data_IF_425867772656
#
_entry.id   IF_425867772656
#
_cell.length_a   1.000
_cell.length_b   1.000
_cell.length_c   1.000
_cell.angle_alpha   90.00
_cell.angle_beta   90.00
_cell.angle_gamma   90.00
#
_symmetry.space_group_name_H-M   'P 1'
#
loop_
_entity.id
_entity.type
_entity.pdbx_description
1 polymer ?
#
# COMPACT_ATOMS: atom_id res chain seq x y z
N UNK A 1 -24.49 -0.12 -20.33
CA UNK A 1 -23.42 -1.14 -19.25
C UNK A 1 -22.00 -0.67 -19.18
N UNK A 2 -21.72 -0.15 -17.67
CA UNK A 2 -19.97 0.22 -18.15
C UNK A 2 -19.63 -0.94 -17.37
N UNK A 3 -18.30 -1.75 -17.87
CA UNK A 3 -17.96 -2.99 -17.48
C UNK A 3 -16.38 -1.86 -17.02
N UNK A 4 -15.84 -1.80 -15.43
CA UNK A 4 -14.84 -1.19 -14.72
C UNK A 4 -14.12 -2.30 -15.05
N UNK A 5 -12.87 -2.42 -15.79
CA UNK A 5 -12.21 -3.40 -15.50
C UNK A 5 -10.62 -2.63 -15.44
N UNK A 6 -9.98 -3.24 -14.41
CA UNK A 6 -8.56 -2.53 -13.29
C UNK A 6 -7.65 -3.47 -13.18
N UNK A 7 -6.46 -3.27 -14.27
CA UNK A 7 -5.52 -4.34 -14.00
C UNK A 7 -3.65 -3.26 -13.75
N UNK A 8 -3.71 -3.74 -12.35
CA UNK A 8 -2.56 -2.97 -11.29
C UNK A 8 -1.26 -4.21 -11.29
N UNK A 9 -0.07 -4.02 -11.73
CA UNK A 9 0.80 -4.51 -11.48
C UNK A 9 1.96 -4.36 -10.76
N UNK A 10 2.07 -5.08 -9.51
CA UNK A 10 3.04 -4.35 -8.10
C UNK A 10 4.10 -5.67 -8.09
N UNK A 11 5.33 -5.32 -7.59
CA UNK A 11 6.03 -6.06 -6.98
C UNK A 11 5.74 -6.25 -5.63
N UNK A 12 5.65 -7.21 -5.19
CA UNK A 12 5.72 -8.11 -4.15
C UNK A 12 6.42 -7.77 -2.53
N UNK A 13 6.68 -7.76 -1.90
CA UNK A 13 7.82 -7.50 -0.76
C UNK A 13 9.04 -8.19 -0.79
N UNK A 14 8.41 -9.94 -1.12
CA UNK A 14 9.32 -10.98 -1.59
C UNK A 14 9.88 -10.72 -2.96
N UNK A 15 9.99 -9.57 -3.95
CA UNK A 15 10.69 -9.22 -5.34
C UNK A 15 10.15 -9.78 -6.07
N UNK A 16 8.94 -10.83 -6.21
CA UNK A 16 8.19 -11.45 -7.24
C UNK A 16 7.14 -10.03 -7.98
N UNK A 17 7.17 -9.85 -9.51
CA UNK A 17 5.99 -9.70 -10.18
C UNK A 17 4.97 -10.24 -9.83
N UNK A 18 3.73 -9.52 -8.85
CA UNK A 18 2.00 -9.75 -9.02
C UNK A 18 0.88 -8.68 -9.98
N UNK A 19 -0.09 -9.17 -9.76
CA UNK A 19 -1.13 -8.44 -10.21
C UNK A 19 -2.15 -8.08 -9.86
N UNK A 20 -2.85 -7.46 -9.51
CA UNK A 20 -4.16 -7.12 -8.76
C UNK A 20 -4.94 -6.91 -9.89
N UNK A 21 -6.22 -7.74 -10.41
CA UNK A 21 -7.26 -7.59 -11.81
C UNK A 21 -8.77 -7.54 -10.70
N UNK A 22 -9.64 -6.11 -10.90
CA UNK A 22 -10.52 -5.75 -10.53
C UNK A 22 -11.49 -5.53 -11.81
N UNK A 23 -12.68 -6.71 -11.98
CA UNK A 23 -13.97 -6.46 -12.79
C UNK A 23 -15.15 -6.02 -12.17
N UNK A 24 -15.59 -4.96 -12.61
CA UNK A 24 -16.94 -4.52 -11.86
C UNK A 24 -17.99 -4.20 -12.92
N UNK A 25 -18.89 -5.21 -12.83
CA UNK A 25 -20.51 -5.42 -13.23
C UNK A 25 -21.63 -4.65 -12.70
N UNK A 26 -21.27 -3.89 -13.52
CA UNK A 26 -22.98 -3.21 -13.12
C UNK A 26 -23.89 -3.61 -13.68
N UNK A 27 -24.58 -3.91 -12.61
CA UNK A 27 -25.88 -4.79 -12.34
C UNK A 27 -26.98 -4.17 -13.53
N UNK A 28 -28.28 -5.11 -14.10
CA UNK A 28 -28.85 -4.57 -15.41
C UNK A 28 -29.90 -4.61 -14.45
N UNK A 29 -30.27 -3.93 -13.62
CA UNK A 29 -31.34 -4.30 -12.94
C UNK A 29 -32.48 -5.52 -12.69
N UNK A 30 -31.82 -6.48 -12.79
CA UNK A 30 -32.00 -7.72 -12.50
C UNK A 30 -31.18 -8.75 -12.26
N UNK A 31 -29.67 -8.28 -12.42
CA UNK A 31 -28.87 -8.47 -11.33
C UNK A 31 -28.12 -7.70 -10.58
N UNK A 32 -28.28 -8.05 -9.40
CA UNK A 32 -27.21 -6.95 -8.23
C UNK A 32 -25.84 -7.08 -8.75
N UNK A 33 -25.39 -5.34 -8.89
CA UNK A 33 -24.05 -5.04 -9.14
C UNK A 33 -22.99 -6.10 -8.56
N UNK A 34 -21.94 -6.61 -9.05
CA UNK A 34 -20.99 -7.24 -8.06
C UNK A 34 -19.58 -6.97 -8.70
N UNK A 35 -18.67 -7.18 -8.09
CA UNK A 35 -17.39 -6.87 -8.53
C UNK A 35 -16.69 -8.60 -8.31
N UNK A 36 -15.65 -8.43 -9.21
CA UNK A 36 -14.28 -9.85 -8.65
C UNK A 36 -13.23 -9.45 -9.04
N UNK A 37 -12.47 -9.37 -7.43
CA UNK A 37 -11.32 -8.98 -7.56
C UNK A 37 -10.41 -10.58 -7.55
N UNK A 38 -9.31 -10.47 -7.89
CA UNK A 38 -8.39 -11.68 -8.26
C UNK A 38 -6.55 -11.11 -8.17
N UNK A 39 -5.92 -11.42 -7.43
CA UNK A 39 -4.64 -10.89 -6.96
C UNK A 39 -3.91 -12.50 -6.82
N UNK A 40 -2.95 -12.02 -8.25
CA UNK A 40 -1.71 -13.41 -8.25
C UNK A 40 -0.60 -12.86 -7.38
N UNK A 41 -0.04 -13.35 -6.60
CA UNK A 41 1.01 -12.74 -5.83
C UNK A 41 2.48 -12.91 -6.98
N UNK A 42 2.33 -13.96 -8.17
CA UNK A 42 3.87 -14.18 -8.79
C UNK A 42 4.51 -15.12 -8.29
N UNK A 43 3.51 -15.92 -7.27
CA UNK A 43 4.22 -17.23 -7.00
C UNK A 43 4.18 -18.40 -8.10
N UNK A 44 5.51 -18.85 -8.25
CA UNK A 44 5.61 -20.12 -9.66
C UNK A 44 4.96 -21.05 -8.50
N UNK A 45 4.62 -21.39 -7.30
CA UNK A 45 3.69 -22.91 -6.84
C UNK A 45 2.50 -22.21 -6.28
N UNK A 46 1.93 -21.16 -6.47
CA UNK A 46 0.07 -21.16 -5.87
C UNK A 46 -0.56 -21.63 -6.77
N UNK A 47 -1.38 -22.30 -7.28
CA UNK A 47 -2.77 -22.85 -7.65
C UNK A 47 -3.48 -21.50 -8.39
N UNK A 48 -2.85 -20.74 -8.89
CA UNK A 48 -3.58 -19.19 -9.84
C UNK A 48 -3.99 -18.33 -8.98
N UNK A 49 -4.22 -16.86 -9.24
CA UNK A 49 -4.68 -16.15 -9.06
C UNK A 49 -5.60 -16.26 -7.71
N UNK A 50 -5.61 -15.59 -6.39
CA UNK A 50 -6.97 -15.93 -5.49
C UNK A 50 -7.82 -14.86 -5.63
N UNK A 51 -9.31 -15.72 -6.54
CA UNK A 51 -9.92 -14.82 -6.50
C UNK A 51 -10.71 -14.41 -5.56
N UNK A 52 -11.70 -13.40 -5.39
CA UNK A 52 -12.88 -13.38 -4.88
C UNK A 52 -13.96 -12.53 -5.04
N UNK A 53 -15.44 -13.23 -5.14
CA UNK A 53 -16.62 -11.85 -5.46
C UNK A 53 -17.27 -11.16 -4.18
N UNK A 54 -17.40 -9.61 -4.84
CA UNK A 54 -17.40 -8.87 -3.48
C UNK A 54 -19.13 -8.11 -4.13
N UNK A 55 -19.99 -8.19 -3.51
CA UNK A 55 -21.07 -7.27 -3.60
C UNK A 55 -20.52 -5.88 -3.41
N UNK A 56 -21.38 -4.42 -3.48
CA UNK A 56 -20.78 -3.17 -3.31
C UNK A 56 -20.75 -2.92 -2.44
N UNK A 57 -21.48 -3.42 -0.98
CA UNK A 57 -21.07 -2.74 0.18
C UNK A 57 -19.61 -3.36 0.88
N UNK A 58 -19.46 -4.84 0.60
CA UNK A 58 -18.16 -5.04 0.98
C UNK A 58 -17.06 -4.25 -0.32
N UNK A 59 -17.18 -4.05 -1.27
CA UNK A 59 -16.24 -3.46 -2.42
C UNK A 59 -15.76 -2.01 -1.65
N UNK A 60 -16.82 -1.31 -1.25
CA UNK A 60 -16.42 0.09 -0.71
C UNK A 60 -15.66 -0.20 0.63
N UNK A 61 -16.01 -1.22 1.57
CA UNK A 61 -14.75 -1.29 2.45
C UNK A 61 -13.68 -1.95 2.12
N UNK A 62 -13.21 -2.87 1.28
CA UNK A 62 -12.29 -2.40 0.51
C UNK A 62 -11.30 -1.42 0.26
N UNK A 63 -12.15 -1.22 -0.68
CA UNK A 63 -11.75 0.80 -1.16
C UNK A 63 -10.77 1.01 0.29
N UNK A 64 -12.02 1.95 0.95
CA UNK A 64 -11.92 2.46 2.29
C UNK A 64 -10.86 2.04 2.70
N UNK A 65 -10.45 0.55 3.02
CA UNK A 65 -9.16 -0.20 3.40
C UNK A 65 -7.97 0.36 2.79
N UNK A 66 -7.94 0.08 1.84
CA UNK A 66 -6.51 0.74 0.67
C UNK A 66 -6.89 1.90 0.99
N UNK A 67 -7.38 2.97 0.80
CA UNK A 67 -6.99 4.51 0.71
C UNK A 67 -6.52 4.76 2.85
N UNK A 68 -6.80 3.87 3.32
CA UNK A 68 -6.27 4.45 5.15
C UNK A 68 -4.79 3.31 4.97
N UNK A 69 -4.36 2.51 4.20
CA UNK A 69 -3.35 1.54 4.11
C UNK A 69 -2.48 2.62 3.39
N UNK A 70 -2.72 2.96 2.28
CA UNK A 70 -1.45 4.20 1.37
C UNK A 70 -1.56 5.24 2.18
N UNK A 71 -2.75 6.30 3.12
CA UNK A 71 -2.36 7.38 3.63
C UNK A 71 -1.10 7.27 4.37
N UNK A 72 -1.40 5.64 5.63
CA UNK A 72 -0.68 5.42 6.60
C UNK A 72 0.80 5.07 5.91
N UNK A 73 1.17 4.54 4.94
CA UNK A 73 2.51 4.11 3.94
C UNK A 73 2.88 6.03 3.70
N UNK A 74 2.11 6.60 3.42
CA UNK A 74 3.01 7.60 2.98
C UNK A 74 3.32 8.81 4.08
N UNK A 75 2.31 8.80 4.90
CA UNK A 75 2.81 9.09 6.67
C UNK A 75 3.74 8.85 7.33
N UNK A 76 4.31 7.13 6.91
CA UNK A 76 5.55 6.50 7.35
C UNK A 76 6.14 6.97 6.44
N UNK A 77 6.72 6.87 5.38
CA UNK A 77 7.38 7.67 4.46
C UNK A 77 7.80 9.09 4.61
N UNK A 78 7.09 9.87 4.92
CA UNK A 78 6.89 11.29 5.27
C UNK A 78 7.75 11.30 7.02
N UNK A 79 6.98 10.64 7.63
CA UNK A 79 7.66 10.62 9.06
C UNK A 79 9.30 10.13 9.07
N UNK A 80 9.58 9.19 8.37
CA UNK A 80 11.12 8.57 8.61
C UNK A 80 12.15 9.77 7.21
N UNK A 81 11.77 10.18 6.35
CA UNK A 81 12.01 11.40 5.20
C UNK A 81 12.12 12.68 6.08
N UNK A 82 11.44 12.53 6.98
CA UNK A 82 11.89 13.75 7.86
C UNK A 82 12.25 13.90 9.52
N UNK A 83 13.41 12.29 9.37
CA UNK A 83 14.26 12.53 10.62
C UNK A 83 15.06 13.48 10.37
N UNK A 84 15.56 14.42 10.40
CA UNK A 84 16.65 15.56 10.50
C UNK A 84 17.61 14.71 10.84
N UNK A 85 18.87 14.71 10.27
CA UNK A 85 19.97 13.95 10.38
C UNK A 85 20.29 14.58 12.38
N UNK A 86 20.26 14.05 13.48
CA UNK A 86 20.22 14.60 14.56
C UNK A 86 22.02 14.46 13.93
N UNK A 87 22.65 15.87 13.83
CA UNK A 87 23.92 15.70 13.72
C UNK A 87 24.00 15.86 15.41
N UNK A 88 25.14 14.63 15.43
CA UNK A 88 25.11 14.24 16.29
C UNK A 88 26.26 15.39 17.28
N UNK A 89 26.58 16.19 18.49
CA UNK A 89 26.67 17.02 18.70
C UNK A 89 28.37 17.29 18.33
N UNK A 90 28.86 17.96 17.33
CA UNK A 90 30.14 18.49 17.00
C UNK A 90 31.00 18.22 18.30
N UNK A 91 32.38 17.13 18.32
CA UNK A 91 33.06 17.60 19.44
C UNK A 91 33.97 18.21 19.61
N UNK A 92 33.83 19.93 19.27
CA UNK A 92 33.73 20.94 19.37
C UNK A 92 33.19 21.44 20.86
N UNK A 93 31.80 20.92 20.70
CA UNK A 93 30.75 21.48 21.55
C UNK A 93 31.34 20.83 23.31
N UNK A 94 31.50 19.52 22.75
CA UNK A 94 31.91 19.22 24.49
C UNK A 94 33.55 19.58 24.84
N UNK A 95 33.86 20.04 23.72
CA UNK A 95 35.35 21.01 24.51
C UNK A 95 34.97 22.14 25.04
N UNK A 96 34.08 22.72 24.65
CA UNK A 96 34.12 24.22 25.38
C UNK A 96 32.92 24.10 26.63
N UNK A 97 32.63 22.67 27.22
CA UNK A 97 32.33 22.83 28.31
C UNK A 97 33.03 22.25 29.51
N UNK A 98 34.31 21.94 28.61
CA UNK A 98 35.69 21.42 29.57
C UNK A 98 36.75 22.20 29.67
N UNK A 99 37.08 23.01 28.87
CA UNK A 99 37.96 23.93 28.37
C UNK A 99 37.91 25.54 29.33
N UNK A 100 39.11 25.56 30.24
CA UNK A 100 39.05 26.65 30.86
C UNK A 100 39.16 26.46 32.57
N UNK A 101 40.41 25.70 32.79
CA UNK A 101 41.45 26.18 33.14
C UNK A 101 42.09 27.43 34.02
N UNK A 102 43.44 27.47 34.82
CA UNK A 102 44.11 27.05 35.37
C UNK A 102 44.28 25.96 36.93
#
# INVERSE_FOLDING_TARGET
MANLDVHIRFRSAIGLMGQVSLTFDEGDGRNRAFGRLAIDMGLAKAEGPVTAKLDVASMRQLVDGMMEAMYAIERTERLEGQMPDLQAPSAYELGALTGGFP
#
